data_IF_385514185881
#
_entry.id   IF_385514185881
#
_cell.length_a   1.000
_cell.length_b   1.000
_cell.length_c   1.000
_cell.angle_alpha   90.00
_cell.angle_beta   90.00
_cell.angle_gamma   90.00
#
_symmetry.space_group_name_H-M   'P 1'
#
loop_
_entity.id
_entity.type
_entity.pdbx_description
1 polymer ?
#
# COMPACT_ATOMS: atom_id res chain seq x y z
N UNK A 1 -19.00 -5.47 -18.29
CA UNK A 1 -18.24 -3.11 -18.13
C UNK A 1 -17.26 -3.90 -19.18
N UNK A 2 -16.72 -3.34 -20.32
CA UNK A 2 -15.36 -4.03 -21.05
C UNK A 2 -14.08 -3.12 -20.61
N UNK A 3 -13.12 -3.45 -21.42
CA UNK A 3 -11.77 -2.88 -20.77
C UNK A 3 -11.21 -1.73 -21.12
N UNK A 4 -12.28 -0.98 -22.14
CA UNK A 4 -11.78 0.56 -22.36
C UNK A 4 -13.06 1.53 -21.04
N UNK A 5 -14.11 0.67 -20.94
CA UNK A 5 -15.19 1.45 -20.23
C UNK A 5 -14.11 1.13 -18.43
N UNK A 6 -13.70 -0.10 -18.38
CA UNK A 6 -13.14 -0.16 -16.89
C UNK A 6 -11.84 0.99 -16.58
N UNK A 7 -11.32 1.12 -17.75
CA UNK A 7 -9.84 1.71 -17.80
C UNK A 7 -10.40 3.44 -17.47
N UNK A 8 -11.09 3.74 -18.26
CA UNK A 8 -11.91 5.19 -18.23
C UNK A 8 -12.42 5.48 -17.20
N UNK A 9 -13.07 4.74 -16.36
CA UNK A 9 -13.54 4.85 -14.81
C UNK A 9 -12.61 5.01 -13.87
N UNK A 10 -11.52 3.76 -13.88
CA UNK A 10 -10.48 3.98 -13.04
C UNK A 10 -9.02 5.30 -13.19
N UNK A 11 -9.10 6.17 -14.35
CA UNK A 11 -8.93 6.87 -14.75
C UNK A 11 -9.38 8.79 -14.25
N UNK A 12 -10.66 8.47 -13.86
CA UNK A 12 -11.92 9.25 -13.88
C UNK A 12 -11.85 9.50 -12.02
N UNK A 13 -11.73 8.43 -11.44
CA UNK A 13 -11.27 8.37 -10.17
C UNK A 13 -9.72 8.43 -9.59
N UNK A 14 -8.71 8.53 -10.13
CA UNK A 14 -7.64 8.46 -9.99
C UNK A 14 -6.47 9.45 -10.93
N UNK A 15 -6.91 9.94 -11.88
CA UNK A 15 -6.25 10.94 -12.58
C UNK A 15 -6.15 10.16 -13.91
N UNK A 16 -5.21 10.81 -15.25
CA UNK A 16 -4.98 10.04 -16.20
C UNK A 16 -3.64 9.23 -15.86
N UNK A 17 -2.90 9.58 -15.37
CA UNK A 17 -1.26 9.09 -15.38
C UNK A 17 -1.52 8.16 -13.82
N UNK A 18 -2.27 8.09 -13.51
CA UNK A 18 -2.23 6.68 -12.44
C UNK A 18 -2.88 5.69 -12.97
N UNK A 19 -3.78 5.67 -13.56
CA UNK A 19 -4.32 4.26 -13.93
C UNK A 19 -3.73 3.58 -15.17
N UNK A 20 -3.49 2.27 -15.10
CA UNK A 20 -2.25 1.86 -16.75
C UNK A 20 -3.02 0.57 -17.08
N UNK A 21 -2.76 -0.27 -18.42
CA UNK A 21 -3.32 -1.45 -18.15
C UNK A 21 -1.78 -2.11 -18.66
N UNK A 22 -1.66 -3.43 -18.87
CA UNK A 22 -0.64 -4.12 -19.11
C UNK A 22 0.50 -3.42 -18.63
N UNK A 23 0.61 -3.46 -17.22
CA UNK A 23 1.75 -3.02 -16.33
C UNK A 23 2.49 -4.29 -15.68
N UNK A 24 3.61 -3.95 -16.08
CA UNK A 24 5.24 -5.24 -15.80
C UNK A 24 5.04 -5.02 -13.96
N UNK A 25 4.43 -6.35 -13.47
CA UNK A 25 5.06 -6.66 -12.16
C UNK A 25 6.50 -6.33 -11.77
N UNK A 26 7.21 -6.93 -12.68
CA UNK A 26 8.79 -6.80 -12.08
C UNK A 26 9.23 -5.91 -11.75
N UNK A 27 8.69 -4.63 -12.37
CA UNK A 27 9.39 -3.31 -11.80
C UNK A 27 8.55 -2.69 -10.33
N UNK A 28 7.38 -3.55 -9.91
CA UNK A 28 7.08 -3.52 -8.46
C UNK A 28 7.00 -4.58 -7.71
N UNK A 29 8.02 -5.61 -8.13
CA UNK A 29 8.41 -6.31 -7.07
C UNK A 29 9.78 -6.06 -6.52
N UNK A 30 10.30 -6.67 -5.22
CA UNK A 30 11.81 -6.50 -4.84
C UNK A 30 12.54 -8.01 -6.16
N UNK A 31 11.58 -8.82 -6.09
CA UNK A 31 12.04 -10.36 -6.80
C UNK A 31 12.36 -9.89 -8.68
N UNK A 32 12.14 -9.00 -8.61
CA UNK A 32 11.82 -8.07 -10.09
C UNK A 32 11.81 -9.47 -11.26
N UNK A 33 10.26 -10.24 -11.40
CA UNK A 33 9.92 -11.03 -11.55
C UNK A 33 8.47 -11.12 -11.63
N UNK A 34 7.73 -11.50 -12.80
CA UNK A 34 6.64 -11.29 -12.62
C UNK A 34 5.78 -10.88 -14.23
N UNK A 35 4.67 -11.39 -14.73
CA UNK A 35 3.83 -10.95 -16.08
C UNK A 35 3.35 -9.33 -15.20
N UNK A 36 2.99 -9.19 -16.36
CA UNK A 36 2.20 -7.88 -16.66
C UNK A 36 0.72 -7.77 -15.32
N UNK A 37 0.00 -6.68 -14.87
CA UNK A 37 -1.12 -6.55 -14.29
C UNK A 37 -1.95 -6.62 -15.20
N UNK A 38 -3.48 -6.57 -15.56
CA UNK A 38 -4.63 -6.22 -16.08
C UNK A 38 -4.68 -4.79 -16.02
N UNK A 39 -4.48 -4.27 -14.96
CA UNK A 39 -4.89 -2.63 -14.42
C UNK A 39 -3.79 -2.51 -13.02
N UNK A 40 -3.01 -1.65 -13.25
CA UNK A 40 -2.62 -0.77 -12.39
C UNK A 40 -3.06 0.32 -11.56
N UNK A 41 -3.22 0.60 -10.33
CA UNK A 41 -3.82 2.05 -10.30
C UNK A 41 -2.60 2.64 -8.92
N UNK A 42 -2.32 4.07 -8.93
CA UNK A 42 -1.53 4.52 -7.73
C UNK A 42 -2.92 5.56 -7.76
N UNK A 43 -3.59 5.50 -6.35
CA UNK A 43 -4.65 6.57 -5.47
C UNK A 43 -3.45 7.39 -4.84
N UNK A 44 -3.52 8.71 -4.61
CA UNK A 44 -3.10 9.77 -4.62
C UNK A 44 -4.01 10.16 -3.14
N UNK A 45 -5.13 9.82 -2.89
CA UNK A 45 -5.64 10.17 -1.67
C UNK A 45 -6.42 9.18 -1.01
N UNK A 46 -6.79 9.70 0.22
CA UNK A 46 -7.47 8.69 0.97
C UNK A 46 -8.82 8.23 0.04
N UNK A 47 -9.35 9.80 -0.15
CA UNK A 47 -10.49 9.85 -1.06
C UNK A 47 -10.68 9.25 -2.55
N UNK A 48 -9.92 9.27 -2.98
CA UNK A 48 -9.79 8.77 -3.96
C UNK A 48 -9.58 7.23 -3.98
N UNK A 49 -8.75 6.83 -2.57
CA UNK A 49 -8.65 5.07 -2.82
C UNK A 49 -10.10 4.64 -1.88
N UNK A 50 -10.92 5.44 -1.58
CA UNK A 50 -12.09 5.42 -1.09
C UNK A 50 -13.20 5.13 -1.97
N UNK A 51 -13.57 5.94 -2.78
CA UNK A 51 -13.84 5.85 -4.16
C UNK A 51 -13.88 4.48 -5.20
N UNK A 52 -12.35 4.74 -5.46
CA UNK A 52 -11.92 2.92 -6.10
C UNK A 52 -12.17 1.63 -5.24
N UNK A 53 -12.10 1.73 -3.90
CA UNK A 53 -12.87 0.42 -3.30
C UNK A 53 -13.82 0.38 -3.38
N UNK A 54 -14.90 1.44 -3.47
CA UNK A 54 -16.38 1.29 -4.15
C UNK A 54 -16.70 0.74 -4.97
N UNK A 55 -16.17 1.54 -6.06
CA UNK A 55 -15.96 1.22 -7.63
C UNK A 55 -16.12 -0.07 -7.87
N UNK A 56 -14.72 -0.61 -7.40
CA UNK A 56 -14.22 -1.96 -7.83
C UNK A 56 -15.44 -3.01 -6.85
N UNK A 57 -15.42 -2.83 -5.71
CA UNK A 57 -16.89 -3.73 -5.00
C UNK A 57 -18.17 -3.30 -5.91
N UNK A 58 -18.24 -2.17 -5.96
CA UNK A 58 -19.92 -2.13 -6.53
C UNK A 58 -19.94 -3.13 -8.32
N UNK A 59 -18.94 -2.98 -8.99
CA UNK A 59 -18.66 -3.81 -10.09
C UNK A 59 -18.28 -5.16 -10.16
N UNK A 60 -17.93 -5.55 -9.06
CA UNK A 60 -17.68 -6.98 -8.80
C UNK A 60 -16.13 -7.47 -9.48
N UNK A 61 -15.24 -6.08 -9.15
CA UNK A 61 -14.07 -6.60 -10.07
C UNK A 61 -12.76 -6.65 -8.87
N UNK A 62 -12.56 -7.86 -9.60
CA UNK A 62 -11.52 -8.46 -8.76
C UNK A 62 -9.70 -7.16 -8.32
N UNK A 63 -9.54 -7.34 -6.98
CA UNK A 63 -8.27 -6.36 -6.86
C UNK A 63 -7.37 -6.99 -5.67
N UNK A 64 -6.00 -6.30 -5.72
CA UNK A 64 -5.13 -6.60 -4.84
C UNK A 64 -4.64 -5.25 -4.88
N UNK A 65 -4.21 -4.87 -3.10
CA UNK A 65 -3.67 -3.91 -2.62
C UNK A 65 -2.01 -4.37 -2.14
N UNK A 66 -0.85 -3.42 -2.77
CA UNK A 66 0.03 -3.39 -3.02
C UNK A 66 1.10 -2.82 -1.69
N UNK A 67 1.97 -2.63 -1.48
CA UNK A 67 2.76 -1.74 -0.51
C UNK A 67 4.40 -1.45 -1.54
N UNK A 68 4.79 -1.45 -1.28
CA UNK A 68 6.50 -2.11 -1.96
C UNK A 68 6.86 -3.33 -2.52
N UNK A 69 5.82 -4.50 -2.76
CA UNK A 69 5.96 -5.20 -3.13
C UNK A 69 7.52 -6.31 -3.29
N UNK A 70 7.79 -5.63 -1.73
CA UNK A 70 8.41 -6.82 -1.32
C UNK A 70 8.51 -7.84 -0.38
N UNK A 71 7.27 -8.30 -0.56
CA UNK A 71 6.81 -9.69 -0.36
C UNK A 71 5.83 -10.33 -1.00
N UNK A 72 6.03 -10.05 -2.09
CA UNK A 72 5.49 -10.16 -3.70
C UNK A 72 5.67 -11.23 -4.62
N UNK A 73 5.59 -12.35 -4.48
CA UNK A 73 5.88 -12.81 -6.14
C UNK A 73 4.63 -13.05 -6.91
N UNK A 74 5.08 -12.76 -8.42
CA UNK A 74 4.31 -12.75 -9.37
C UNK A 74 4.51 -13.80 -9.94
N UNK A 75 3.54 -14.73 -10.62
CA UNK A 75 3.69 -15.36 -11.93
C UNK A 75 4.20 -14.91 -12.89
N UNK A 76 4.70 -15.35 -13.98
CA UNK A 76 4.86 -14.89 -15.67
C UNK A 76 3.46 -14.74 -16.39
N UNK A 77 2.08 -15.28 -15.33
CA UNK A 77 0.89 -14.73 -16.18
C UNK A 77 0.10 -13.30 -15.45
N UNK A 78 1.07 -13.11 -15.01
CA UNK A 78 0.67 -11.84 -14.20
C UNK A 78 -0.45 -11.63 -13.10
N UNK A 79 -0.94 -10.51 -12.55
CA UNK A 79 -2.26 -10.38 -11.95
C UNK A 79 -2.99 -9.78 -12.77
N UNK A 80 -4.66 -11.01 -12.29
CA UNK A 80 -6.15 -10.76 -13.09
C UNK A 80 -6.27 -9.22 -12.28
N UNK A 81 -7.37 -8.44 -12.80
CA UNK A 81 -8.46 -7.41 -11.89
C UNK A 81 -7.31 -6.07 -11.66
N UNK A 82 -7.73 -5.63 -11.18
CA UNK A 82 -7.11 -4.66 -10.54
C UNK A 82 -5.36 -4.54 -9.27
N UNK A 83 -4.80 -3.70 -9.80
CA UNK A 83 -3.25 -3.84 -8.74
C UNK A 83 -3.32 -2.44 -7.87
N UNK A 84 -3.92 -2.07 -7.12
CA UNK A 84 -3.83 -0.84 -6.38
C UNK A 84 -2.50 -0.89 -5.51
N UNK A 85 -1.50 0.36 -5.97
CA UNK A 85 -0.19 0.51 -4.89
C UNK A 85 -0.33 1.48 -4.47
N UNK A 86 -0.19 1.34 -3.10
CA UNK A 86 -0.17 2.45 -2.03
C UNK A 86 1.43 2.90 -1.90
N UNK A 87 2.05 3.91 -2.26
CA UNK A 87 3.32 4.52 -2.40
C UNK A 87 3.65 5.83 -1.86
N UNK A 88 4.79 6.24 -2.41
CA UNK A 88 4.89 7.88 -1.81
C UNK A 88 3.97 8.76 -1.47
N UNK A 89 3.11 8.70 -2.32
CA UNK A 89 1.74 9.52 -1.83
C UNK A 89 1.17 9.27 -0.41
N UNK A 90 1.28 7.98 -0.11
CA UNK A 90 1.03 7.64 1.63
C UNK A 90 1.72 7.62 2.19
N UNK A 91 2.53 8.62 2.77
CA UNK A 91 3.85 8.82 3.40
C UNK A 91 4.03 9.72 4.19
N UNK A 92 2.65 10.13 4.41
CA UNK A 92 2.87 11.27 5.70
C UNK A 92 3.33 10.95 7.20
N UNK A 93 3.72 11.47 8.01
CA UNK A 93 3.99 11.25 9.43
C UNK A 93 3.33 12.10 10.85
N UNK A 94 2.71 12.22 11.30
CA UNK A 94 1.85 12.49 12.60
C UNK A 94 2.37 12.41 13.85
N UNK A 95 3.56 13.59 14.57
CA UNK A 95 3.62 13.05 15.93
C UNK A 95 2.51 13.80 17.12
N UNK A 96 1.87 12.42 17.29
CA UNK A 96 0.86 12.94 18.00
C UNK A 96 0.84 12.53 19.74
N UNK A 97 2.42 12.13 20.39
CA UNK A 97 2.80 12.75 21.52
C UNK A 97 4.21 12.15 21.40
N UNK A 98 4.75 12.39 22.46
CA UNK A 98 6.11 11.73 22.96
C UNK A 98 6.64 10.62 22.56
N UNK A 99 5.74 9.70 22.15
CA UNK A 99 5.82 8.69 22.10
C UNK A 99 5.30 7.66 20.84
N UNK A 100 4.13 8.35 20.58
CA UNK A 100 2.90 8.36 19.38
C UNK A 100 3.15 8.81 18.30
N UNK A 101 3.10 8.07 17.30
CA UNK A 101 3.22 8.63 15.88
C UNK A 101 2.23 8.20 14.80
N UNK A 102 1.31 8.65 13.96
CA UNK A 102 0.87 8.00 13.38
C UNK A 102 1.11 8.36 12.11
N UNK A 103 1.20 6.86 11.29
CA UNK A 103 2.08 7.00 9.85
C UNK A 103 0.89 6.47 9.14
N UNK A 104 1.17 6.66 8.00
CA UNK A 104 0.38 6.76 6.42
C UNK A 104 1.10 5.23 5.79
N UNK A 105 0.18 4.42 5.31
CA UNK A 105 0.97 3.37 5.15
C UNK A 105 1.48 2.89 3.94
N UNK A 106 1.71 3.81 2.99
CA UNK A 106 2.67 3.78 1.71
C UNK A 106 4.36 4.14 2.22
N UNK A 107 4.38 4.90 3.79
CA UNK A 107 5.80 5.32 3.76
C UNK A 107 6.49 3.66 4.29
N UNK A 108 8.14 4.29 3.82
CA UNK A 108 9.00 2.93 3.68
C UNK A 108 9.21 2.83 5.24
N UNK A 109 9.61 1.69 5.54
CA UNK A 109 10.13 1.51 7.39
C UNK A 109 11.28 2.35 7.45
N UNK A 110 12.43 1.82 6.43
CA UNK A 110 13.60 2.10 6.84
C UNK A 110 13.29 4.04 6.68
N UNK A 111 12.99 4.75 5.89
CA UNK A 111 12.58 6.34 6.16
C UNK A 111 11.51 6.45 7.47
N UNK A 112 10.82 5.94 7.98
CA UNK A 112 10.19 6.26 9.18
C UNK A 112 11.11 6.08 10.34
N UNK A 113 12.20 5.02 9.90
CA UNK A 113 12.96 4.23 11.23
C UNK A 113 13.79 5.89 11.78
N UNK A 114 14.33 6.44 10.50
CA UNK A 114 15.74 7.27 10.29
C UNK A 114 14.68 8.65 10.87
N UNK A 115 13.64 8.95 10.52
CA UNK A 115 12.86 10.00 10.88
C UNK A 115 12.04 9.60 12.73
N UNK A 116 11.45 8.35 13.07
CA UNK A 116 11.87 8.21 14.37
C UNK A 116 13.47 8.47 15.23
N UNK A 117 14.28 8.19 14.55
CA UNK A 117 15.59 8.09 15.55
C UNK A 117 15.89 9.82 15.30
N UNK A 118 16.06 10.85 14.48
CA UNK A 118 16.17 11.56 14.49
C UNK A 118 14.67 12.87 15.73
N UNK A 119 13.97 12.16 16.01
CA UNK A 119 13.18 12.32 16.88
C UNK A 119 13.47 11.89 18.21
N UNK A 120 14.54 10.96 18.30
CA UNK A 120 14.95 10.18 19.59
C UNK A 120 13.76 9.55 20.25
N UNK A 121 13.13 8.68 18.93
CA UNK A 121 11.90 7.40 19.45
C UNK A 121 12.61 6.26 19.58
N UNK A 122 12.91 5.63 20.35
CA UNK A 122 13.33 4.21 20.26
C UNK A 122 12.29 3.17 20.41
N UNK A 123 12.53 1.89 19.96
CA UNK A 123 11.52 0.77 19.72
C UNK A 123 11.08 0.53 18.32
N UNK A 124 11.73 0.79 17.58
CA UNK A 124 11.33 1.04 16.02
C UNK A 124 12.64 0.12 15.33
N UNK A 125 13.64 0.39 16.04
CA UNK A 125 14.83 -0.41 15.53
C UNK A 125 14.91 -1.52 14.72
N UNK A 126 14.08 -2.59 15.22
CA UNK A 126 13.58 -3.87 14.32
C UNK A 126 13.33 -3.79 12.83
N UNK A 127 12.45 -3.00 12.85
CA UNK A 127 12.18 -2.76 11.64
C UNK A 127 12.41 -2.32 10.68
N UNK A 128 13.85 -1.54 10.72
CA UNK A 128 14.64 -0.54 9.47
C UNK A 128 15.09 -0.90 9.05
N UNK A 129 15.50 -2.49 9.05
CA UNK A 129 16.22 -3.00 8.16
C UNK A 129 15.46 -3.89 7.06
N UNK A 130 13.71 -3.82 7.79
CA UNK A 130 13.12 -5.07 6.61
C UNK A 130 12.58 -4.10 5.68
N UNK A 131 12.58 -4.29 4.34
CA UNK A 131 12.18 -3.67 2.94
C UNK A 131 10.73 -4.12 2.59
N UNK A 132 10.18 -2.91 2.91
CA UNK A 132 8.93 -2.26 2.82
C UNK A 132 8.14 -0.96 3.37
N UNK A 133 7.25 -1.22 2.83
CA UNK A 133 5.91 -0.21 3.79
C UNK A 133 5.31 -0.54 4.55
N UNK A 134 4.95 0.63 5.91
CA UNK A 134 3.83 0.15 6.88
C UNK A 134 2.80 -0.22 6.81
N UNK A 135 2.22 -0.31 5.32
CA UNK A 135 0.79 -0.73 5.42
C UNK A 135 1.26 -2.70 5.89
N UNK A 136 1.90 -2.26 4.37
CA UNK A 136 2.41 -4.06 4.02
C UNK A 136 2.99 -4.54 5.38
N UNK A 137 3.80 -3.79 6.37
CA UNK A 137 4.17 -4.56 7.59
C UNK A 137 3.33 -4.68 8.34
N UNK A 138 2.26 -3.78 8.71
CA UNK A 138 1.38 -4.01 9.65
C UNK A 138 0.45 -5.09 9.02
N UNK A 139 -0.38 -5.42 7.75
CA UNK A 139 -0.63 -6.29 7.12
C UNK A 139 0.01 -8.15 7.30
N UNK A 140 1.41 -8.24 7.25
CA UNK A 140 2.12 -9.65 7.98
C UNK A 140 2.88 -9.24 8.80
N UNK A 141 2.18 -8.18 9.84
CA UNK A 141 2.84 -8.39 11.02
C UNK A 141 4.52 -8.67 11.39
N UNK A 142 5.21 -7.66 10.64
CA UNK A 142 6.34 -8.22 10.23
C UNK A 142 7.39 -7.89 10.84
N UNK A 143 8.48 -8.92 11.21
CA UNK A 143 9.10 -9.11 12.24
C UNK A 143 10.60 -9.07 11.82
N UNK A 144 11.60 -8.86 12.95
CA UNK A 144 13.22 -8.96 13.05
C UNK A 144 13.40 -9.25 14.19
N UNK A 145 15.13 -9.62 14.73
CA UNK A 145 15.64 -9.46 16.05
C UNK A 145 14.58 -9.69 16.76
N UNK A 146 13.65 -10.39 17.12
CA UNK A 146 12.99 -11.10 18.02
C UNK A 146 11.77 -9.16 18.17
N UNK A 147 11.88 -8.30 17.22
CA UNK A 147 10.45 -7.44 17.49
C UNK A 147 9.88 -7.49 16.50
N UNK A 148 8.32 -7.30 16.71
CA UNK A 148 7.33 -7.68 15.44
C UNK A 148 6.98 -6.35 15.44
N UNK A 149 5.86 -6.09 14.97
CA UNK A 149 4.88 -4.85 14.49
C UNK A 149 3.33 -4.78 15.85
N UNK A 150 3.33 -5.96 15.56
CA UNK A 150 2.17 -6.03 17.14
C UNK A 150 2.76 -6.00 18.12
N UNK A 151 4.18 -5.67 18.35
CA UNK A 151 4.58 -5.21 19.57
C UNK A 151 4.35 -3.77 19.75
N UNK A 152 4.20 -3.12 19.13
CA UNK A 152 4.74 -1.56 19.10
C UNK A 152 3.41 -0.95 18.55
N UNK A 153 2.48 -1.74 17.67
CA UNK A 153 0.81 -1.00 16.95
C UNK A 153 0.07 -0.49 18.19
N UNK A 154 -0.20 0.44 18.21
CA UNK A 154 -1.82 1.10 18.70
C UNK A 154 -2.90 0.49 18.18
N UNK A 155 -3.42 1.63 17.08
CA UNK A 155 -4.18 0.74 16.27
C UNK A 155 -3.97 1.54 14.95
N UNK A 156 -5.07 0.88 14.05
CA UNK A 156 -4.81 0.92 12.82
C UNK A 156 -6.21 1.50 12.13
N UNK A 157 -6.05 2.44 11.15
CA UNK A 157 -6.89 2.94 10.31
C UNK A 157 -7.14 1.85 9.05
N UNK A 158 -8.28 1.20 8.85
CA UNK A 158 -8.50 0.30 7.61
C UNK A 158 -9.74 0.71 7.15
N UNK A 159 -9.68 0.73 5.56
CA UNK A 159 -10.69 0.57 4.95
C UNK A 159 -11.61 -0.50 4.23
N UNK A 160 -12.72 -0.62 4.92
CA UNK A 160 -13.52 -1.93 4.84
C UNK A 160 -14.07 -1.90 3.27
N UNK A 161 -14.76 -3.34 2.89
CA UNK A 161 -15.10 -3.31 1.61
C UNK A 161 -16.21 -2.54 1.12
N UNK A 162 -16.89 -1.78 1.81
CA UNK A 162 -17.56 -0.56 1.54
C UNK A 162 -16.85 1.23 1.37
N UNK A 163 -15.32 0.94 1.37
CA UNK A 163 -14.75 2.34 1.51
C UNK A 163 -15.01 2.87 2.61
N UNK A 164 -15.24 2.07 3.69
CA UNK A 164 -15.77 2.84 4.26
C UNK A 164 -13.99 2.82 5.58
N UNK A 165 -13.65 4.23 6.22
CA UNK A 165 -12.72 4.14 7.06
C UNK A 165 -13.04 3.56 8.55
N UNK A 166 -12.84 2.57 9.12
CA UNK A 166 -12.76 2.05 10.59
C UNK A 166 -11.11 2.46 11.44
N UNK A 167 -11.30 2.26 12.93
CA UNK A 167 -10.13 2.39 13.53
C UNK A 167 -10.15 0.95 14.60
#
# INVERSE_FOLDING_TARGET
MDNNELLDNLKLIVGDTQARTGEPMNIHTTFRIGGCADYYVQPSSIEELQSLIRFLNKSDIEYCVIGNGSNLLVSDKGIRGVVIQLSDTFDEVEYIDDVTVKVMSGMMLSRLGNKLADKGLAGFEFATGIPGSVGGAVRMNAGAYGGEIKDIIVSADVLDRSGRLIS
#
